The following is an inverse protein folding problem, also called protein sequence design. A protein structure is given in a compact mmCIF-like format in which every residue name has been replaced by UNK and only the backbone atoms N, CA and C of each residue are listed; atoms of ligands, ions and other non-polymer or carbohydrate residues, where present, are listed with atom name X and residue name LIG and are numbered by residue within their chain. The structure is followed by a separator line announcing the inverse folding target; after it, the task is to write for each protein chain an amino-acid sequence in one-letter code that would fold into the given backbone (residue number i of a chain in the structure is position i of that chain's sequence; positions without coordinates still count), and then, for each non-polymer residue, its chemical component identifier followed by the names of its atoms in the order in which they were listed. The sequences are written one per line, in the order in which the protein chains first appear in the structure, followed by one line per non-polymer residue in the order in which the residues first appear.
data_IF_728333218862
#
_entry.id   IF_728333218862
#
_cell.length_a   1.000
_cell.length_b   1.000
_cell.length_c   1.000
_cell.angle_alpha   90.00
_cell.angle_beta   90.00
_cell.angle_gamma   90.00
#
_symmetry.space_group_name_H-M   'P 1'
#
loop_
_entity.id
_entity.type
_entity.pdbx_description
1 polymer ?
#
# COMPACT_ATOMS: atom_id res chain seq x y z
N UNK A 1 -18.24 -5.71 22.73
CA UNK A 1 -19.07 -5.19 21.91
C UNK A 1 -18.29 -5.31 20.07
N UNK A 2 -19.22 -4.90 19.45
CA UNK A 2 -18.88 -4.86 18.09
C UNK A 2 -17.83 -4.46 17.58
N UNK A 3 -16.61 -4.52 17.06
CA UNK A 3 -15.47 -3.20 16.87
C UNK A 3 -15.67 -2.28 16.08
N UNK A 4 -16.77 -2.04 15.54
CA UNK A 4 -17.47 -0.61 14.77
C UNK A 4 -17.66 0.32 16.19
N UNK A 5 -18.12 0.13 16.91
CA UNK A 5 -18.71 0.87 17.95
C UNK A 5 -17.45 1.47 18.62
N UNK A 6 -16.20 0.65 19.26
CA UNK A 6 -15.35 1.59 19.65
C UNK A 6 -14.18 2.64 19.01
N UNK A 7 -14.41 2.68 17.58
CA UNK A 7 -13.83 3.78 17.32
C UNK A 7 -14.54 4.95 16.93
N UNK A 8 -15.74 5.05 17.36
CA UNK A 8 -16.33 6.49 17.13
C UNK A 8 -15.80 7.50 18.54
N UNK A 9 -15.16 7.03 19.76
CA UNK A 9 -14.81 7.89 20.92
C UNK A 9 -13.53 8.43 20.64
N UNK A 10 -12.94 8.05 19.58
CA UNK A 10 -11.79 8.37 19.22
C UNK A 10 -11.46 9.14 17.75
N UNK A 11 -13.05 9.67 17.38
CA UNK A 11 -12.95 10.15 16.27
C UNK A 11 -13.09 9.70 14.75
N UNK A 12 -12.91 8.62 14.62
CA UNK A 12 -13.03 7.35 13.73
C UNK A 12 -14.56 7.09 13.60
N UNK A 13 -15.05 7.84 12.59
CA UNK A 13 -16.43 7.19 11.79
C UNK A 13 -15.88 5.92 10.75
N UNK A 14 -16.51 5.02 11.60
CA UNK A 14 -16.21 3.69 10.60
C UNK A 14 -17.19 3.60 9.38
N UNK A 15 -16.98 3.29 8.15
CA UNK A 15 -18.00 2.66 7.24
C UNK A 15 -17.84 1.06 6.97
N UNK A 16 -19.67 0.67 6.65
CA UNK A 16 -19.52 -0.89 6.56
C UNK A 16 -19.63 -1.23 5.00
N UNK A 17 -18.90 -1.58 4.62
CA UNK A 17 -18.38 -2.44 3.43
C UNK A 17 -17.55 -3.32 3.14
N UNK A 18 -17.08 -3.94 2.15
CA UNK A 18 -16.07 -4.58 1.46
C UNK A 18 -15.23 -3.46 0.28
N UNK A 19 -14.28 -4.29 0.12
CA UNK A 19 -13.30 -3.86 -0.92
C UNK A 19 -13.99 -3.67 -2.55
N UNK A 20 -15.48 -5.11 -3.07
CA UNK A 20 -16.28 -4.69 -3.56
C UNK A 20 -17.27 -3.27 -3.51
N UNK A 21 -17.38 -2.74 -2.46
CA UNK A 21 -18.46 -2.06 -2.05
C UNK A 21 -17.79 -0.67 -2.88
N UNK A 22 -18.20 -0.72 -4.26
CA UNK A 22 -17.67 0.27 -5.02
C UNK A 22 -18.60 1.66 -4.28
N UNK A 23 -19.20 1.62 -4.57
CA UNK A 23 -20.10 3.10 -4.15
C UNK A 23 -19.89 3.91 -2.65
N UNK A 24 -19.16 2.60 -1.84
CA UNK A 24 -19.32 3.36 -0.02
C UNK A 24 -18.16 3.85 -0.53
N UNK A 25 -17.06 3.18 -1.14
CA UNK A 25 -15.31 3.62 -1.66
C UNK A 25 -15.50 5.25 -2.19
N UNK A 26 -16.59 5.35 -3.48
CA UNK A 26 -16.22 6.46 -4.33
C UNK A 26 -16.64 7.76 -3.49
N UNK A 27 -17.73 7.23 -2.91
CA UNK A 27 -18.67 8.11 -2.12
C UNK A 27 -17.72 8.95 -0.79
N UNK A 28 -16.95 7.92 0.01
CA UNK A 28 -16.05 8.57 1.36
C UNK A 28 -15.18 9.11 0.23
N UNK A 29 -13.88 8.45 -0.71
CA UNK A 29 -12.53 9.18 -1.17
C UNK A 29 -13.43 10.81 -1.71
N UNK A 30 -14.77 10.93 -2.35
CA UNK A 30 -15.44 11.92 -2.80
C UNK A 30 -15.08 12.79 -1.74
N UNK A 31 -15.30 12.82 -0.86
CA UNK A 31 -15.28 13.71 0.77
C UNK A 31 -13.96 13.69 1.43
N UNK A 32 -13.16 13.10 0.70
CA UNK A 32 -11.79 13.03 1.56
C UNK A 32 -10.87 13.82 1.37
N UNK A 33 -9.85 14.55 1.78
CA UNK A 33 -8.62 15.28 1.10
C UNK A 33 -7.48 14.57 1.05
N UNK A 34 -7.15 13.22 1.78
CA UNK A 34 -6.35 12.47 2.11
C UNK A 34 -6.80 11.09 1.80
N UNK A 35 -6.58 10.08 1.33
CA UNK A 35 -6.98 8.70 1.20
C UNK A 35 -5.40 8.28 1.75
N UNK A 36 -5.71 7.25 2.11
CA UNK A 36 -4.84 6.33 2.64
C UNK A 36 -5.11 4.71 2.64
N UNK A 37 -4.78 4.04 1.64
CA UNK A 37 -5.16 2.60 1.13
C UNK A 37 -4.47 1.87 1.27
N UNK A 38 -4.74 0.68 2.02
CA UNK A 38 -4.09 -0.62 2.79
C UNK A 38 -4.69 -1.69 2.84
N UNK A 39 -5.89 -1.92 2.36
CA UNK A 39 -6.90 -2.92 2.40
C UNK A 39 -6.77 -3.61 1.18
N UNK A 40 -6.02 -4.83 0.91
CA UNK A 40 -5.65 -5.61 -0.23
C UNK A 40 -4.86 -4.82 -1.58
N UNK A 41 -4.53 -3.68 -1.19
CA UNK A 41 -4.25 -2.65 -2.15
C UNK A 41 -3.53 -2.85 -3.39
N UNK A 42 -2.42 -3.87 -3.30
CA UNK A 42 -1.52 -3.68 -3.98
C UNK A 42 -2.30 -5.02 -5.04
N UNK A 43 -3.21 -5.77 -5.03
CA UNK A 43 -3.90 -6.53 -5.65
C UNK A 43 -5.37 -6.30 -6.04
N UNK A 44 -5.69 -4.96 -5.58
CA UNK A 44 -7.57 -4.91 -5.69
C UNK A 44 -7.74 -3.66 -6.57
N UNK A 45 -7.59 -3.95 -8.07
CA UNK A 45 -7.69 -2.73 -8.91
C UNK A 45 -9.13 -2.46 -8.95
N UNK A 46 -10.65 -2.62 -8.66
CA UNK A 46 -11.66 -2.25 -8.50
C UNK A 46 -11.69 -0.98 -7.69
N UNK A 47 -11.19 -1.71 -5.87
CA UNK A 47 -11.21 -0.57 -4.87
C UNK A 47 -10.23 0.78 -5.10
N UNK A 48 -9.19 0.02 -6.03
CA UNK A 48 -8.40 1.45 -6.57
C UNK A 48 -8.89 2.46 -7.68
N UNK A 49 -9.73 2.07 -8.64
CA UNK A 49 -10.60 2.70 -9.39
C UNK A 49 -11.57 3.50 -8.86
N UNK A 50 -12.35 3.16 -7.89
CA UNK A 50 -13.51 3.38 -7.23
C UNK A 50 -12.96 4.52 -6.03
N UNK A 51 -11.34 4.73 -5.28
CA UNK A 51 -11.01 5.59 -4.98
C UNK A 51 -10.90 6.67 -5.63
N UNK A 52 -10.13 6.69 -7.24
CA UNK A 52 -9.64 7.52 -8.08
C UNK A 52 -10.74 8.01 -8.80
N UNK A 53 -11.76 7.60 -8.97
CA UNK A 53 -13.41 8.22 -9.35
C UNK A 53 -13.52 8.54 -8.07
N UNK A 54 -13.73 8.49 -7.02
CA UNK A 54 -14.02 9.79 -5.74
C UNK A 54 -12.80 10.54 -5.78
N UNK A 55 -11.80 10.61 -5.59
CA UNK A 55 -11.06 11.75 -5.60
C UNK A 55 -10.97 12.47 -6.60
N UNK A 56 -11.34 12.13 -8.17
CA UNK A 56 -11.45 13.04 -9.23
C UNK A 56 -12.96 13.93 -8.86
N UNK A 57 -13.85 13.25 -8.54
CA UNK A 57 -14.87 14.02 -7.75
C UNK A 57 -15.23 15.10 -7.11
N UNK A 58 -14.29 15.08 -6.25
CA UNK A 58 -13.33 15.74 -5.16
C UNK A 58 -12.85 16.72 -5.91
N UNK A 59 -11.91 16.71 -6.91
CA UNK A 59 -11.04 17.33 -7.52
C UNK A 59 -12.10 18.46 -8.17
N UNK A 60 -12.95 17.89 -9.18
CA UNK A 60 -13.90 18.67 -9.58
C UNK A 60 -14.82 19.41 -8.97
N UNK A 61 -15.60 19.01 -7.70
CA UNK A 61 -16.52 20.02 -6.94
C UNK A 61 -16.00 20.41 -6.39
N UNK A 62 -14.82 20.44 -5.73
CA UNK A 62 -14.21 21.21 -5.16
C UNK A 62 -13.03 22.64 -5.84
N UNK A 63 -12.61 22.24 -6.99
CA UNK A 63 -11.38 22.73 -7.84
C UNK A 63 -10.29 22.47 -6.47
N UNK A 64 -10.24 21.71 -5.57
CA UNK A 64 -8.97 21.61 -4.73
C UNK A 64 -7.79 20.50 -4.80
N UNK A 65 -7.29 20.28 -4.52
CA UNK A 65 -5.58 18.99 -4.57
C UNK A 65 -6.83 17.67 -3.74
N UNK A 66 -6.43 16.58 -4.51
CA UNK A 66 -6.40 15.33 -3.42
C UNK A 66 -5.15 14.60 -3.76
N UNK A 67 -5.39 14.07 -2.17
CA UNK A 67 -3.72 13.20 -2.00
C UNK A 67 -4.41 11.80 -2.05
N UNK A 68 -3.57 10.64 -2.80
CA UNK A 68 -3.69 9.35 -2.53
C UNK A 68 -2.21 8.23 -2.71
N UNK A 69 -2.44 8.16 -0.99
CA UNK A 69 -1.42 7.34 -0.67
C UNK A 69 -1.80 5.88 -0.34
N UNK A 70 -0.99 5.15 -1.77
CA UNK A 70 -1.64 4.07 -1.47
C UNK A 70 -0.53 2.79 -1.33
N UNK A 71 -0.56 1.60 -0.56
CA UNK A 71 0.24 0.55 -0.19
C UNK A 71 0.41 -0.38 -1.19
N UNK A 72 1.37 -0.18 -2.09
CA UNK A 72 1.79 -1.49 -2.90
C UNK A 72 2.55 -2.98 -1.89
N UNK A 73 3.71 -3.23 -2.64
CA UNK A 73 4.66 -4.06 -1.98
C UNK A 73 6.16 -4.34 -3.22
N UNK A 74 6.79 -4.79 -2.11
CA UNK A 74 8.04 -4.58 -2.84
C UNK A 74 8.08 -6.01 -3.86
N UNK A 75 7.00 -7.06 -4.12
CA UNK A 75 6.86 -8.08 -5.06
C UNK A 75 6.87 -7.31 -6.25
N UNK A 76 7.32 -6.03 -6.30
CA UNK A 76 6.98 -5.65 -7.84
C UNK A 76 8.59 -6.03 -8.54
N UNK A 77 9.66 -5.58 -7.33
CA UNK A 77 11.08 -5.93 -7.57
C UNK A 77 11.51 -7.05 -7.93
N UNK A 78 10.31 -8.20 -7.29
CA UNK A 78 10.65 -9.46 -7.10
C UNK A 78 11.21 -10.34 -8.71
N UNK A 79 12.50 -11.29 -9.08
CA UNK A 79 12.56 -12.00 -9.51
C UNK A 79 13.04 -12.84 -9.41
N UNK A 80 12.18 -13.71 -10.61
CA UNK A 80 12.17 -15.39 -10.26
C UNK A 80 14.01 -16.09 -10.94
N UNK A 81 14.40 -16.54 -9.18
CA UNK A 81 15.67 -17.08 -9.00
C UNK A 81 15.52 -18.52 -9.05
N UNK A 82 14.16 -19.18 -9.31
CA UNK A 82 14.52 -20.47 -8.54
C UNK A 82 15.27 -21.38 -9.52
N UNK A 83 15.78 -20.99 -11.14
CA UNK A 83 17.06 -21.73 -12.13
C UNK A 83 17.63 -20.72 -11.98
N UNK A 84 17.94 -19.55 -11.19
CA UNK A 84 18.94 -18.37 -11.59
C UNK A 84 19.61 -17.96 -10.18
N UNK A 85 21.00 -17.39 -10.37
CA UNK A 85 21.27 -16.90 -8.83
C UNK A 85 20.75 -15.61 -8.60
N UNK A 86 20.97 -15.25 -7.33
CA UNK A 86 20.38 -13.97 -6.93
C UNK A 86 20.28 -11.92 -7.91
N UNK A 87 20.10 -11.60 -7.96
CA UNK A 87 20.11 -10.47 -8.30
C UNK A 87 20.60 -9.54 -6.92
N UNK A 88 21.81 -8.73 -7.70
CA UNK A 88 22.36 -8.01 -7.26
C UNK A 88 21.68 -6.13 -7.17
N UNK A 89 20.90 -6.38 -7.49
CA UNK A 89 20.52 -5.01 -8.37
C UNK A 89 19.73 -4.41 -6.73
N UNK A 90 20.14 -3.37 -6.54
CA UNK A 90 19.54 -2.60 -5.69
C UNK A 90 18.20 -1.16 -6.04
N UNK A 91 17.16 -1.34 -5.44
CA UNK A 91 16.41 -0.05 -5.64
C UNK A 91 16.52 0.74 -4.57
N UNK A 92 16.63 2.63 -5.14
CA UNK A 92 15.99 3.61 -3.81
C UNK A 92 15.24 4.14 -4.84
N UNK A 93 14.02 4.75 -3.95
CA UNK A 93 13.41 5.88 -4.07
C UNK A 93 14.02 7.38 -4.66
N UNK A 94 14.85 7.28 -4.62
CA UNK A 94 16.06 8.48 -5.22
C UNK A 94 15.98 8.42 -6.66
N UNK A 95 15.72 7.21 -7.20
CA UNK A 95 16.10 6.59 -8.19
C UNK A 95 14.42 6.23 -8.63
N UNK A 96 13.75 6.81 -8.64
CA UNK A 96 11.86 6.73 -8.40
C UNK A 96 11.59 6.17 -10.13
N UNK A 97 12.34 6.54 -10.97
CA UNK A 97 12.60 6.36 -12.61
C UNK A 97 12.81 4.95 -12.97
N UNK A 98 13.87 4.19 -12.03
CA UNK A 98 13.90 2.98 -12.23
C UNK A 98 13.00 1.88 -11.73
N UNK A 99 11.82 2.03 -10.43
CA UNK A 99 11.17 1.59 -10.36
C UNK A 99 9.66 1.76 -11.16
N UNK A 100 9.67 3.18 -11.96
CA UNK A 100 8.37 3.17 -12.49
C UNK A 100 8.81 2.81 -13.83
N UNK A 101 9.85 2.45 -14.40
CA UNK A 101 10.82 1.71 -15.45
C UNK A 101 10.40 0.31 -15.65
N UNK A 102 9.84 -0.50 -14.73
CA UNK A 102 9.74 -1.80 -14.47
C UNK A 102 8.73 -2.26 -15.14
N UNK A 103 8.83 -3.38 -15.83
CA UNK A 103 7.85 -3.87 -17.43
C UNK A 103 6.31 -3.90 -16.80
N UNK A 104 5.46 -3.97 -17.67
CA UNK A 104 4.12 -3.58 -17.14
C UNK A 104 3.56 -5.09 -16.80
N UNK A 105 4.30 -6.15 -16.66
CA UNK A 105 3.97 -7.59 -16.58
C UNK A 105 4.42 -8.02 -14.96
N UNK A 106 5.36 -6.86 -14.36
CA UNK A 106 5.82 -7.33 -13.35
C UNK A 106 4.42 -7.33 -12.35
N UNK A 107 4.94 -7.88 -11.12
CA UNK A 107 3.57 -8.25 -10.25
C UNK A 107 3.20 -7.10 -9.87
N UNK A 108 1.62 -6.50 -9.65
CA UNK A 108 1.53 -5.61 -8.98
C UNK A 108 1.23 -4.60 -9.66
N UNK A 109 2.04 -4.52 -11.05
CA UNK A 109 2.38 -3.29 -11.81
C UNK A 109 0.44 -3.04 -12.27
N UNK A 110 -0.17 -4.00 -12.70
CA UNK A 110 -1.58 -3.26 -13.13
C UNK A 110 -2.15 -2.69 -11.96
N UNK A 111 -2.14 -2.40 -10.68
CA UNK A 111 -2.40 -1.57 -10.09
C UNK A 111 -1.71 0.16 -9.91
N UNK A 112 -0.26 -0.10 -10.11
CA UNK A 112 0.53 0.74 -9.75
C UNK A 112 0.19 1.44 -11.63
N UNK A 113 0.33 0.94 -12.57
CA UNK A 113 0.17 1.89 -13.80
C UNK A 113 -1.22 2.52 -13.98
N UNK A 114 -2.55 2.29 -13.31
CA UNK A 114 -3.69 3.04 -13.22
C UNK A 114 -3.44 4.08 -12.03
N UNK A 115 -2.77 4.26 -11.33
CA UNK A 115 -2.59 5.34 -9.96
C UNK A 115 -1.56 5.95 -10.56
N UNK A 116 -0.25 5.86 -11.28
CA UNK A 116 0.59 6.33 -12.21
C UNK A 116 -0.07 7.26 -13.23
N UNK A 117 -0.92 6.54 -14.31
CA UNK A 117 -1.77 7.21 -15.30
C UNK A 117 -2.63 7.99 -14.63
N UNK A 118 -3.43 8.21 -13.82
CA UNK A 118 -4.56 8.93 -13.23
C UNK A 118 -3.75 10.33 -13.04
N UNK A 119 -2.65 9.96 -12.03
CA UNK A 119 -2.04 11.14 -11.89
C UNK A 119 -1.32 12.36 -12.80
N UNK A 120 -1.17 11.37 -13.96
CA UNK A 120 -0.19 12.21 -15.24
C UNK A 120 -1.74 12.98 -15.75
N UNK A 121 -3.14 12.62 -15.69
CA UNK A 121 -3.81 13.12 -16.52
C UNK A 121 -4.94 13.90 -15.62
N UNK A 122 -4.56 14.09 -13.82
CA UNK A 122 -5.06 14.81 -13.49
C UNK A 122 -3.99 15.59 -12.47
N UNK A 123 -3.07 16.64 -12.66
CA UNK A 123 -2.26 17.31 -12.24
C UNK A 123 -2.55 18.07 -10.60
N UNK A 124 -4.25 17.64 -10.20
CA UNK A 124 -4.34 18.17 -9.11
C UNK A 124 -4.48 16.71 -7.91
N UNK A 125 -4.54 16.12 -8.90
CA UNK A 125 -4.55 14.33 -7.96
C UNK A 125 -2.92 13.97 -7.32
N UNK A 126 -2.59 13.84 -6.43
CA UNK A 126 -1.72 13.97 -6.17
C UNK A 126 -1.10 12.62 -5.29
N UNK A 127 -0.13 11.41 -5.84
CA UNK A 127 -0.16 10.24 -5.60
C UNK A 127 1.08 9.84 -5.09
N UNK A 128 1.69 8.65 -3.69
CA UNK A 128 2.49 8.09 -3.59
C UNK A 128 2.47 6.63 -3.38
N UNK A 129 3.07 6.08 -4.07
CA UNK A 129 3.00 4.32 -3.63
C UNK A 129 4.31 4.30 -2.94
N UNK A 130 3.64 3.61 -1.63
CA UNK A 130 4.53 2.77 -0.70
C UNK A 130 4.99 1.58 -0.93
N UNK A 131 6.11 1.02 -1.24
CA UNK A 131 6.73 -0.42 -1.09
C UNK A 131 6.97 -1.21 0.00
N UNK A 132 6.26 -1.38 0.81
CA UNK A 132 6.90 -2.01 1.57
C UNK A 132 7.58 -3.33 1.82
N UNK A 133 8.52 -3.72 2.17
CA UNK A 133 9.11 -5.31 2.41
C UNK A 133 8.16 -6.31 3.47
N UNK A 134 8.70 -7.24 3.83
CA UNK A 134 8.19 -8.17 4.46
C UNK A 134 8.16 -7.37 5.79
N UNK A 135 6.86 -6.84 6.37
CA UNK A 135 6.50 -6.33 7.74
C UNK A 135 6.43 -7.66 8.52
N UNK A 136 7.17 -7.43 9.93
CA UNK A 136 6.98 -8.07 11.10
C UNK A 136 7.02 -7.45 12.22
N UNK A 137 6.48 -7.74 13.49
CA UNK A 137 6.88 -7.25 14.80
C UNK A 137 5.02 -6.95 15.15
N UNK A 138 4.99 -7.14 16.33
CA UNK A 138 3.74 -7.30 16.89
C UNK A 138 3.06 -6.60 17.15
N UNK A 139 1.70 -5.85 16.69
CA UNK A 139 0.75 -4.71 17.38
C UNK A 139 0.37 -4.58 18.53
N UNK A 140 -0.04 -3.62 18.96
CA UNK A 140 -0.62 -4.00 20.22
C UNK A 140 -1.91 -2.97 20.29
N UNK A 141 -3.26 -3.16 20.49
CA UNK A 141 -4.14 -1.98 20.15
C UNK A 141 -5.54 -2.82 20.04
N UNK A 142 -6.05 -1.74 19.24
CA UNK A 142 -7.81 -2.05 18.92
C UNK A 142 -7.37 -2.64 17.54
N UNK A 143 -6.58 -3.18 16.50
CA UNK A 143 -6.43 -3.52 15.53
C UNK A 143 -6.02 -5.01 15.56
N UNK A 144 -6.05 -5.85 14.70
CA UNK A 144 -5.63 -7.21 14.46
C UNK A 144 -4.63 -7.62 14.43
N UNK A 145 -3.70 -8.38 15.53
CA UNK A 145 -2.23 -8.98 15.06
C UNK A 145 -2.39 -10.13 13.42
N UNK A 146 -1.80 -9.55 12.85
CA UNK A 146 -2.17 -10.10 11.59
C UNK A 146 -1.00 -10.55 10.75
N UNK A 147 0.13 -11.15 11.02
CA UNK A 147 1.34 -11.48 9.62
C UNK A 147 1.08 -12.19 9.10
N UNK A 148 1.14 -12.15 7.45
CA UNK A 148 1.03 -13.11 6.67
C UNK A 148 1.78 -13.91 6.12
N UNK A 149 3.28 -13.41 5.56
CA UNK A 149 4.08 -13.99 5.37
C UNK A 149 4.85 -14.58 5.83
N UNK A 150 5.37 -14.09 7.01
CA UNK A 150 6.10 -14.56 7.59
C UNK A 150 5.97 -15.71 8.76
N UNK A 151 4.02 -15.19 9.42
CA UNK A 151 3.55 -16.59 9.89
C UNK A 151 3.65 -17.87 9.11
N UNK A 152 3.63 -18.01 7.64
CA UNK A 152 3.09 -18.68 6.83
C UNK A 152 4.41 -20.04 6.36
N UNK A 153 5.70 -18.65 6.64
CA UNK A 153 6.93 -19.45 6.57
C UNK A 153 7.11 -19.70 7.87
N UNK A 154 7.17 -19.12 8.93
CA UNK A 154 7.39 -20.67 10.04
C UNK A 154 6.52 -21.29 10.73
N UNK A 155 5.05 -21.18 10.25
CA UNK A 155 4.22 -22.62 10.17
C UNK A 155 4.78 -23.71 9.71
N UNK A 156 5.22 -23.27 8.35
CA UNK A 156 5.37 -24.64 7.27
C UNK A 156 6.59 -25.03 7.89
N UNK A 157 7.78 -24.32 8.52
CA UNK A 157 9.14 -24.99 9.08
C UNK A 157 8.40 -25.52 10.23
N UNK A 158 7.73 -25.29 11.10
CA UNK A 158 7.66 -25.70 12.37
C UNK A 158 6.66 -27.65 11.83
N UNK A 159 5.66 -27.22 10.95
CA UNK A 159 5.43 -28.57 10.36
C UNK A 159 6.37 -29.49 10.31
N UNK A 160 7.02 -28.99 8.99
CA UNK A 160 7.80 -30.18 8.45
C UNK A 160 9.15 -30.06 9.45
N UNK A 161 9.31 -29.80 10.46
CA UNK A 161 10.57 -29.76 11.43
C UNK A 161 11.45 -29.72 10.31
N UNK A 162 11.98 -28.10 9.33
CA UNK A 162 12.70 -28.15 8.25
C UNK A 162 12.10 -26.82 7.79
N UNK A 163 13.34 -25.66 7.71
CA UNK A 163 13.05 -24.89 6.32
C UNK A 163 13.41 -25.39 5.02
N UNK A 164 12.47 -24.59 4.15
CA UNK A 164 12.87 -25.22 2.89
C UNK A 164 14.20 -23.92 2.00
N UNK A 165 15.25 -24.59 1.58
CA UNK A 165 15.56 -23.55 0.65
C UNK A 165 15.44 -23.65 -0.79
N UNK A 166 15.00 -22.79 -1.37
CA UNK A 166 14.93 -22.57 -2.91
C UNK A 166 15.91 -22.39 -3.64
N UNK A 167 16.50 -23.26 -4.89
CA UNK A 167 17.90 -22.94 -5.53
C UNK A 167 19.42 -22.96 -4.23
N UNK A 168 20.16 -22.23 -4.82
CA UNK A 168 21.65 -21.78 -4.10
C UNK A 168 21.36 -21.74 -2.57
N UNK A 169 20.09 -20.35 -2.05
CA UNK A 169 19.83 -19.85 -1.14
C UNK A 169 19.99 -18.28 -1.35
N UNK A 170 20.56 -18.14 -2.20
CA UNK A 170 21.13 -16.57 -2.34
C UNK A 170 20.03 -15.74 -2.76
N UNK A 171 19.35 -15.95 -2.54
CA UNK A 171 17.85 -14.86 -2.49
C UNK A 171 18.01 -14.28 -1.44
N UNK A 172 17.76 -12.83 -2.01
CA UNK A 172 17.70 -11.71 -0.31
C UNK A 172 16.06 -11.14 -0.79
N UNK A 173 15.32 -10.77 0.82
CA UNK A 173 14.08 -10.30 0.71
C UNK A 173 14.31 -9.03 1.92
N UNK A 174 13.72 -8.08 1.93
CA UNK A 174 14.16 -7.04 2.99
C UNK A 174 12.97 -7.31 4.11
N UNK A 175 13.15 -6.71 5.23
CA UNK A 175 11.99 -6.57 6.05
C UNK A 175 11.91 -5.04 6.76
N UNK A 176 10.27 -4.95 7.41
CA UNK A 176 10.72 -3.57 8.16
C UNK A 176 9.72 -4.20 9.03
N UNK A 177 10.07 -3.63 10.28
CA UNK A 177 9.17 -3.69 12.00
C UNK A 177 7.83 -3.05 11.72
N UNK A 178 6.77 -3.28 12.08
CA UNK A 178 5.36 -2.37 11.83
C UNK A 178 5.39 -1.07 12.65
N UNK A 179 6.62 -0.64 13.59
CA UNK A 179 6.33 0.76 14.13
C UNK A 179 7.32 1.23 13.05
N UNK A 180 8.16 0.84 12.77
CA UNK A 180 8.99 1.75 11.84
C UNK A 180 8.24 2.33 10.43
N UNK A 181 7.42 1.41 10.07
CA UNK A 181 6.75 1.31 8.76
C UNK A 181 5.29 2.35 9.31
N UNK A 182 5.10 2.43 10.04
CA UNK A 182 3.91 3.24 10.62
C UNK A 182 4.88 4.51 11.03
N UNK A 183 5.73 4.58 11.57
CA UNK A 183 6.30 5.86 11.21
C UNK A 183 6.58 6.44 9.92
N UNK A 184 7.02 5.85 9.46
CA UNK A 184 7.39 6.13 8.18
C UNK A 184 6.22 6.93 7.23
N UNK A 185 4.78 6.30 7.20
CA UNK A 185 3.65 6.69 7.13
C UNK A 185 3.44 7.81 7.73
N UNK A 186 3.66 7.93 9.03
CA UNK A 186 3.51 9.70 9.56
C UNK A 186 4.24 10.51 8.98
N UNK A 187 5.67 10.25 8.99
CA UNK A 187 6.48 11.00 8.02
C UNK A 187 6.19 11.35 6.53
N UNK A 188 5.44 10.48 5.92
CA UNK A 188 4.90 10.84 4.31
C UNK A 188 4.07 11.75 4.34
N UNK A 189 2.93 11.25 5.48
CA UNK A 189 1.76 12.28 5.67
C UNK A 189 1.84 13.38 5.71
N UNK A 190 2.87 13.66 6.73
CA UNK A 190 3.14 15.37 7.53
C UNK A 190 3.96 15.75 6.28
N UNK A 191 4.57 15.32 5.47
CA UNK A 191 5.24 16.24 4.78
C UNK A 191 4.39 16.50 3.46
N UNK A 192 3.15 15.54 3.07
CA UNK A 192 2.45 15.83 1.81
C UNK A 192 1.11 16.74 2.39
N UNK A 193 0.95 16.54 3.64
CA UNK A 193 0.35 18.15 4.41
C UNK A 193 0.95 19.29 4.27
N UNK A 194 2.09 19.54 4.46
CA UNK A 194 2.87 20.50 4.50
C UNK A 194 2.97 21.22 3.16
N UNK A 195 3.30 20.43 2.13
CA UNK A 195 3.39 20.83 0.81
C UNK A 195 2.14 20.90 0.04
N UNK A 196 1.17 20.01 0.35
CA UNK A 196 0.21 20.28 -0.24
C UNK A 196 -1.53 20.00 0.15
N UNK A 197 -1.00 20.28 1.16
CA UNK A 197 -2.92 20.37 2.49
C UNK A 197 -3.75 21.74 2.28
N UNK A 198 -4.53 21.54 2.84
CA UNK A 198 -5.74 22.39 2.50
C UNK A 198 -5.24 23.66 2.94
N UNK A 199 -4.24 24.08 3.97
CA UNK A 199 -3.23 25.12 4.09
C UNK A 199 -2.72 25.41 3.75
N UNK A 200 -1.65 24.66 3.27
CA UNK A 200 -0.32 25.06 2.21
C UNK A 200 -0.18 25.83 1.09
#
# INVERSE_FOLDING_TARGET
MPRHQTHTSIGVIPLIGSNDSDDIIEKAASQSDVVIHTANSVDDLPSTRSIITGLNKRIKTTGKLAIYIHTGGTGVLAEDVRRKEGSNTIYSDLHSDKINGLPDEQTHRNVDLVIINAAKFNPLLKTVTVLPPVIYGIITGLFNRAYMLLSILLRSALIRGKTEKIGPGESTWNNVHIADLVDAYIILFDQLLAVYGPDA
#
